data_IF_852421246651
#
_entry.id   IF_852421246651
#
_cell.length_a   1.000
_cell.length_b   1.000
_cell.length_c   1.000
_cell.angle_alpha   90.00
_cell.angle_beta   90.00
_cell.angle_gamma   90.00
#
_symmetry.space_group_name_H-M   'P 1'
#
loop_
_entity.id
_entity.type
_entity.pdbx_description
1 polymer ?
#
# COMPACT_ATOMS: atom_id res chain seq x y z
N UNK A 1 34.70 -24.30 -30.61
CA UNK A 1 33.84 -24.56 -28.90
C UNK A 1 32.68 -24.25 -28.51
N UNK A 2 32.51 -22.90 -29.23
CA UNK A 2 31.96 -22.23 -28.84
C UNK A 2 30.49 -21.72 -29.86
N UNK A 3 30.20 -22.67 -31.03
CA UNK A 3 29.67 -22.60 -32.10
C UNK A 3 28.86 -23.84 -31.83
N UNK A 4 27.56 -23.83 -31.72
CA UNK A 4 26.39 -24.74 -31.61
C UNK A 4 24.80 -24.92 -31.72
N UNK A 5 24.88 -23.77 -32.26
CA UNK A 5 23.44 -23.11 -32.74
C UNK A 5 23.34 -22.61 -33.87
N UNK A 6 22.74 -22.90 -34.27
CA UNK A 6 22.27 -21.65 -35.96
C UNK A 6 22.71 -19.97 -35.66
N UNK A 7 22.27 -19.56 -34.79
CA UNK A 7 22.25 -18.65 -34.03
C UNK A 7 23.75 -18.20 -34.00
N UNK A 8 24.55 -18.81 -33.76
CA UNK A 8 26.26 -18.54 -33.08
C UNK A 8 27.05 -18.44 -34.75
N UNK A 9 26.33 -19.10 -35.84
CA UNK A 9 26.81 -19.16 -36.91
C UNK A 9 26.43 -18.07 -37.25
N UNK A 10 24.80 -17.64 -37.80
CA UNK A 10 24.53 -16.16 -37.80
C UNK A 10 25.11 -14.78 -37.35
N UNK A 11 25.76 -15.48 -36.32
CA UNK A 11 26.68 -14.31 -35.95
C UNK A 11 27.83 -13.95 -36.17
N UNK A 12 28.69 -15.13 -36.15
CA UNK A 12 30.01 -15.10 -36.91
C UNK A 12 29.73 -14.60 -38.67
N UNK A 13 28.60 -15.16 -39.27
CA UNK A 13 28.44 -14.50 -40.49
C UNK A 13 28.11 -13.31 -40.77
N UNK A 14 27.11 -12.35 -39.63
CA UNK A 14 26.97 -11.09 -39.35
C UNK A 14 28.44 -10.28 -38.90
N UNK A 15 29.40 -10.70 -38.39
CA UNK A 15 30.68 -10.01 -38.06
C UNK A 15 31.56 -10.22 -39.09
N UNK A 16 31.84 -10.95 -40.09
CA UNK A 16 32.40 -11.42 -41.19
C UNK A 16 32.09 -10.15 -41.96
N UNK A 17 30.31 -9.99 -42.21
CA UNK A 17 29.92 -8.99 -43.20
C UNK A 17 30.03 -7.62 -43.18
N UNK A 18 29.99 -7.03 -41.65
CA UNK A 18 29.94 -5.74 -41.35
C UNK A 18 28.66 -5.44 -40.70
N UNK A 19 28.41 -5.08 -38.91
CA UNK A 19 27.12 -4.75 -38.73
C UNK A 19 26.88 -3.38 -38.77
N UNK A 20 27.97 -2.81 -39.31
CA UNK A 20 27.82 -1.39 -40.12
C UNK A 20 26.67 -1.52 -41.66
N UNK A 21 26.78 -2.84 -41.83
CA UNK A 21 25.59 -2.83 -43.34
C UNK A 21 24.61 -3.53 -43.04
N UNK A 22 24.09 -3.84 -41.62
CA UNK A 22 22.83 -3.94 -41.20
C UNK A 22 21.89 -3.28 -41.16
N UNK A 23 20.72 -2.51 -41.79
CA UNK A 23 19.88 -2.06 -41.33
C UNK A 23 19.01 -1.11 -40.68
N UNK A 24 19.48 -0.82 -39.98
CA UNK A 24 18.98 -0.36 -38.25
C UNK A 24 17.78 0.78 -38.78
N UNK A 25 17.29 0.78 -40.05
CA UNK A 25 15.82 1.77 -40.65
C UNK A 25 14.53 0.69 -40.57
N UNK A 26 14.73 -0.72 -40.33
CA UNK A 26 13.96 -1.26 -40.78
C UNK A 26 12.25 -1.13 -39.96
N UNK A 27 11.62 -0.48 -40.83
CA UNK A 27 10.96 -0.56 -39.95
C UNK A 27 9.80 -1.98 -39.73
N UNK A 28 9.62 -2.08 -38.32
CA UNK A 28 9.27 -3.69 -37.39
C UNK A 28 8.04 -3.65 -37.72
N UNK A 29 6.87 -4.16 -37.85
CA UNK A 29 5.12 -3.82 -37.96
C UNK A 29 5.12 -4.44 -36.37
N UNK A 30 4.66 -3.43 -35.44
CA UNK A 30 4.69 -3.55 -34.30
C UNK A 30 3.14 -3.94 -34.18
N UNK A 31 2.45 -4.77 -33.22
CA UNK A 31 0.93 -4.75 -32.76
C UNK A 31 0.98 -4.24 -31.88
N UNK A 32 0.25 -2.60 -31.69
CA UNK A 32 0.21 -2.40 -30.58
C UNK A 32 -1.17 -3.48 -29.50
N UNK A 33 -0.34 -3.61 -28.19
CA UNK A 33 -1.22 -4.43 -27.30
C UNK A 33 -1.96 -3.48 -26.02
N UNK A 34 -3.25 -3.98 -26.28
CA UNK A 34 -3.62 -2.98 -24.76
C UNK A 34 -3.20 -3.54 -23.26
N UNK A 35 -2.93 -2.28 -22.81
CA UNK A 35 -2.23 -2.72 -21.66
C UNK A 35 -3.56 -3.66 -20.58
N UNK A 36 -2.91 -4.48 -19.86
CA UNK A 36 -3.79 -5.46 -19.57
C UNK A 36 -4.60 -4.60 -17.64
N UNK A 37 -5.75 -5.25 -17.15
CA UNK A 37 -6.07 -4.43 -16.47
C UNK A 37 -5.07 -4.44 -15.14
N UNK A 38 -4.49 -5.51 -14.63
CA UNK A 38 -2.90 -5.24 -13.65
C UNK A 38 -2.08 -3.78 -13.55
N UNK A 39 -1.62 -4.09 -15.43
CA UNK A 39 -0.86 -2.88 -15.45
C UNK A 39 -1.27 -1.45 -15.16
N UNK A 40 -2.93 -1.15 -15.75
CA UNK A 40 -3.87 0.18 -15.40
C UNK A 40 -4.13 0.29 -14.20
N UNK A 41 -4.18 -1.21 -13.14
CA UNK A 41 -4.05 -0.74 -11.95
C UNK A 41 -2.99 -0.22 -11.06
N UNK A 42 -1.81 -0.92 -11.57
CA UNK A 42 -0.30 -0.89 -11.27
C UNK A 42 0.10 0.97 -11.58
N UNK A 43 0.02 1.35 -13.08
CA UNK A 43 -0.84 2.98 -13.35
C UNK A 43 -0.93 3.93 -11.96
N UNK A 44 -2.39 3.20 -11.97
CA UNK A 44 -3.13 4.38 -10.62
C UNK A 44 -2.48 4.24 -9.58
N UNK A 45 -1.84 3.11 -9.15
CA UNK A 45 -1.10 3.40 -8.12
C UNK A 45 0.11 4.33 -7.77
N UNK A 46 0.73 3.71 -8.92
CA UNK A 46 2.54 4.79 -9.23
C UNK A 46 1.60 6.25 -8.99
N UNK A 47 0.65 6.44 -10.05
CA UNK A 47 0.17 7.86 -10.09
C UNK A 47 -0.30 8.51 -8.43
N UNK A 48 -0.52 7.91 -7.48
CA UNK A 48 -1.16 8.32 -6.48
C UNK A 48 0.11 8.47 -5.68
N UNK A 49 0.86 7.69 -5.63
CA UNK A 49 2.10 7.02 -4.58
C UNK A 49 3.62 9.01 -5.18
N UNK A 50 3.91 8.16 -5.93
CA UNK A 50 4.17 9.98 -7.05
C UNK A 50 3.99 11.06 -6.91
N UNK A 51 2.51 10.87 -7.15
CA UNK A 51 1.84 12.17 -6.51
C UNK A 51 1.88 12.81 -5.39
N UNK A 52 2.24 11.87 -4.46
CA UNK A 52 2.01 12.08 -3.06
C UNK A 52 3.97 12.10 -2.62
N UNK A 53 4.93 12.30 -3.18
CA UNK A 53 6.10 12.28 -3.31
C UNK A 53 6.77 11.29 -2.53
N UNK A 54 6.31 9.92 -3.07
CA UNK A 54 7.01 8.70 -2.51
C UNK A 54 7.74 8.27 -4.37
N UNK A 55 8.65 7.40 -4.09
CA UNK A 55 9.97 7.17 -4.81
C UNK A 55 9.69 5.71 -5.04
N UNK A 56 9.41 5.42 -6.23
CA UNK A 56 9.83 3.97 -6.75
C UNK A 56 11.04 3.33 -6.39
N UNK A 57 11.62 2.06 -5.57
CA UNK A 57 12.43 1.23 -5.86
C UNK A 57 12.26 -0.09 -6.44
N UNK A 58 13.34 -0.77 -6.78
CA UNK A 58 13.66 -1.98 -6.92
C UNK A 58 14.38 -2.58 -6.29
N UNK A 59 14.44 -3.16 -5.00
CA UNK A 59 15.06 -4.00 -4.30
C UNK A 59 15.11 -5.68 -4.69
N UNK A 60 16.40 -5.77 -4.02
CA UNK A 60 16.40 -7.61 -3.98
C UNK A 60 15.65 -7.92 -3.24
N UNK A 61 15.33 -9.24 -4.29
CA UNK A 61 14.26 -10.97 -4.00
C UNK A 61 15.02 -11.55 -3.30
N UNK A 62 16.18 -11.22 -3.04
CA UNK A 62 16.99 -12.32 -1.73
C UNK A 62 17.33 -11.65 -0.76
N UNK A 63 17.52 -11.89 0.08
CA UNK A 63 17.56 -11.11 1.78
C UNK A 63 18.36 -12.25 2.20
N UNK A 64 18.91 -11.80 3.61
CA UNK A 64 19.18 -13.09 4.54
C UNK A 64 18.48 -12.89 5.54
N UNK A 65 18.52 -13.96 6.84
CA UNK A 65 17.40 -14.49 7.72
C UNK A 65 17.11 -12.95 8.50
N UNK A 66 18.28 -12.03 9.05
CA UNK A 66 17.96 -11.49 9.99
C UNK A 66 16.83 -10.06 9.37
N UNK A 67 17.66 -9.78 8.01
CA UNK A 67 16.92 -8.66 7.64
C UNK A 67 15.31 -8.94 7.26
N UNK A 68 14.89 -10.27 6.78
CA UNK A 68 13.83 -11.27 6.37
C UNK A 68 12.87 -11.44 7.41
N UNK A 69 13.22 -11.24 8.75
CA UNK A 69 13.10 -11.50 10.51
C UNK A 69 12.62 -10.00 10.50
N UNK A 70 12.98 -8.52 10.42
CA UNK A 70 12.43 -7.60 10.83
C UNK A 70 11.10 -7.14 10.30
N UNK A 71 10.37 -7.46 9.16
CA UNK A 71 8.78 -7.11 9.80
C UNK A 71 8.18 -8.64 8.84
N UNK A 72 7.70 -9.69 9.93
CA UNK A 72 6.56 -10.73 9.29
C UNK A 72 5.25 -10.48 9.73
N UNK A 73 4.51 -9.59 8.89
CA UNK A 73 2.93 -9.96 9.42
C UNK A 73 2.62 -10.96 8.91
N UNK A 74 2.89 -11.93 8.34
CA UNK A 74 2.14 -13.08 8.00
C UNK A 74 2.66 -14.47 9.09
N UNK A 75 3.24 -14.23 9.75
CA UNK A 75 3.37 -14.91 10.41
C UNK A 75 4.07 -16.42 9.93
N UNK A 76 4.70 -16.64 9.17
CA UNK A 76 5.21 -17.39 7.91
C UNK A 76 6.48 -18.09 8.92
N UNK A 77 6.25 -19.17 9.17
CA UNK A 77 8.26 -19.64 9.65
C UNK A 77 8.52 -20.00 8.67
N UNK A 78 8.59 -21.14 7.86
CA UNK A 78 9.00 -22.10 6.70
C UNK A 78 9.62 -20.17 5.86
N UNK A 79 10.85 -19.80 5.82
CA UNK A 79 11.59 -19.27 4.28
C UNK A 79 11.84 -20.29 2.75
N UNK A 80 11.77 -19.89 2.30
CA UNK A 80 12.76 -20.49 0.59
C UNK A 80 14.00 -19.84 0.74
N UNK A 81 14.62 -20.87 0.45
CA UNK A 81 15.74 -20.73 0.26
C UNK A 81 16.76 -21.32 -0.69
N UNK A 82 17.59 -20.68 -1.54
CA UNK A 82 18.36 -21.17 -2.03
C UNK A 82 19.54 -21.77 -2.02
N UNK A 83 19.87 -23.12 -2.34
CA UNK A 83 21.63 -23.31 -1.64
C UNK A 83 22.25 -23.02 -3.22
N UNK A 84 22.70 -22.30 -2.96
CA UNK A 84 23.79 -21.98 -4.17
C UNK A 84 25.05 -21.00 -3.50
N UNK A 85 26.69 -21.78 -4.18
CA UNK A 85 27.91 -21.00 -3.85
C UNK A 85 27.84 -19.55 -3.95
N UNK A 86 27.15 -19.05 -4.43
CA UNK A 86 27.44 -17.44 -4.70
C UNK A 86 26.59 -16.24 -3.63
N UNK A 87 25.84 -17.34 -3.05
CA UNK A 87 24.88 -17.11 -2.43
C UNK A 87 24.78 -17.45 -1.08
N UNK A 88 25.74 -17.23 -0.79
CA UNK A 88 25.96 -17.59 0.69
C UNK A 88 25.35 -16.93 2.02
N UNK A 89 25.25 -15.83 1.92
CA UNK A 89 24.49 -15.28 2.83
C UNK A 89 23.24 -14.29 2.63
N UNK A 90 22.63 -13.89 1.15
CA UNK A 90 21.37 -13.53 0.71
C UNK A 90 20.99 -14.61 -0.24
N UNK A 91 20.47 -15.25 0.61
CA UNK A 91 20.26 -16.80 -0.21
C UNK A 91 18.23 -17.11 0.16
N UNK A 92 17.91 -16.35 1.02
CA UNK A 92 16.26 -16.46 1.38
C UNK A 92 15.31 -15.20 0.08
N UNK A 93 14.26 -16.62 -0.02
CA UNK A 93 13.91 -14.93 -0.86
C UNK A 93 12.55 -14.19 0.39
N UNK A 94 12.41 -13.10 0.26
CA UNK A 94 12.08 -12.79 0.70
C UNK A 94 10.39 -12.63 0.81
N UNK A 95 9.93 -12.52 2.11
CA UNK A 95 8.59 -12.83 2.33
C UNK A 95 7.59 -11.63 2.87
N UNK A 96 8.23 -10.00 2.80
CA UNK A 96 7.64 -8.86 2.75
C UNK A 96 8.56 -7.68 2.22
N UNK A 97 8.11 -6.74 1.36
CA UNK A 97 8.95 -5.81 0.87
C UNK A 97 9.50 -4.53 2.23
N UNK A 98 8.67 -4.30 3.13
CA UNK A 98 9.06 -3.73 4.36
C UNK A 98 10.69 -3.30 4.90
N UNK A 99 11.15 -4.86 5.13
CA UNK A 99 12.88 -5.02 4.92
C UNK A 99 13.77 -4.52 4.00
N UNK A 100 13.57 -4.62 2.87
CA UNK A 100 14.74 -4.64 1.90
C UNK A 100 14.14 -3.16 2.00
N UNK A 101 12.54 -1.99 1.39
CA UNK A 101 12.56 -0.77 1.69
C UNK A 101 13.36 -0.04 2.84
N UNK A 102 12.60 -0.48 4.07
CA UNK A 102 13.66 0.04 5.28
C UNK A 102 15.60 0.34 5.00
N UNK A 103 16.68 -0.77 4.68
CA UNK A 103 17.24 -0.96 4.34
C UNK A 103 17.84 0.02 3.34
N UNK A 104 16.90 0.07 1.88
CA UNK A 104 17.22 1.27 1.54
C UNK A 104 17.19 2.96 1.59
N UNK A 105 15.70 3.20 2.33
CA UNK A 105 15.64 4.31 3.85
C UNK A 105 17.14 4.46 4.33
N UNK A 106 17.19 3.16 5.36
CA UNK A 106 18.63 3.81 5.80
C UNK A 106 20.11 4.27 4.59
N UNK A 107 20.10 3.64 3.73
CA UNK A 107 21.18 4.51 3.01
C UNK A 107 21.03 5.57 2.35
N UNK A 108 19.66 5.94 2.36
CA UNK A 108 19.21 6.97 1.85
C UNK A 108 19.21 8.35 2.87
N UNK A 109 18.85 7.95 4.04
CA UNK A 109 19.51 9.20 5.69
C UNK A 109 21.33 8.97 5.75
N UNK A 110 22.24 7.71 5.28
CA UNK A 110 23.32 7.68 5.48
C UNK A 110 23.89 8.97 3.83
N UNK A 111 23.24 9.39 3.03
CA UNK A 111 23.65 10.04 1.97
C UNK A 111 23.17 11.29 2.24
N UNK A 112 22.52 11.76 3.30
CA UNK A 112 21.64 12.81 3.72
C UNK A 112 20.37 12.79 3.12
N UNK A 113 19.75 12.00 2.89
CA UNK A 113 18.54 12.15 2.07
C UNK A 113 17.17 11.32 3.17
N UNK A 114 17.26 12.23 4.51
CA UNK A 114 16.05 12.14 5.48
C UNK A 114 14.86 11.76 5.07
N UNK A 115 14.09 12.65 4.39
CA UNK A 115 12.52 12.47 4.23
C UNK A 115 12.63 11.28 2.85
N UNK A 116 12.82 10.50 2.80
CA UNK A 116 13.06 9.56 1.67
C UNK A 116 12.02 9.03 1.89
N UNK A 117 10.42 8.21 1.29
CA UNK A 117 9.42 8.08 1.27
C UNK A 117 9.66 6.87 -0.08
N UNK A 118 9.25 5.51 0.01
CA UNK A 118 9.75 4.56 -0.77
C UNK A 118 8.32 3.94 -0.77
N UNK A 119 8.16 3.31 -1.84
CA UNK A 119 7.47 1.83 -2.48
C UNK A 119 8.13 0.90 -3.31
N UNK A 120 7.64 0.08 -3.46
CA UNK A 120 7.72 -1.17 -4.20
C UNK A 120 6.69 -2.17 -4.77
N UNK A 121 6.62 -2.41 -5.74
CA UNK A 121 5.09 -2.82 -5.84
C UNK A 121 6.04 -4.48 -6.93
N UNK A 122 6.25 -5.37 -6.29
CA UNK A 122 6.98 -6.63 -6.04
C UNK A 122 6.27 -8.21 -5.94
N UNK A 123 6.64 -9.09 -6.19
CA UNK A 123 6.31 -10.70 -5.61
C UNK A 123 7.14 -10.93 -4.44
N UNK A 124 6.45 -11.02 -3.39
CA UNK A 124 6.59 -11.96 -2.32
C UNK A 124 6.72 -13.52 -2.15
N UNK A 125 7.57 -14.20 -1.21
CA UNK A 125 7.45 -16.03 -1.39
C UNK A 125 6.94 -16.04 -0.23
N UNK A 126 6.04 -16.40 0.11
CA UNK A 126 5.02 -17.34 1.26
C UNK A 126 5.43 -18.72 1.42
N UNK A 127 5.62 -19.73 0.09
CA UNK A 127 5.78 -21.19 0.16
C UNK A 127 6.35 -21.55 -1.13
N UNK A 128 6.66 -22.82 -1.18
CA UNK A 128 6.96 -23.33 -2.71
C UNK A 128 6.26 -23.87 -2.92
N UNK A 129 5.62 -23.28 -4.17
CA UNK A 129 4.44 -23.67 -5.07
C UNK A 129 4.52 -23.01 -6.03
N UNK A 130 5.09 -23.02 -7.41
CA UNK A 130 5.45 -22.37 -8.22
C UNK A 130 4.26 -22.07 -9.34
N UNK A 131 3.85 -20.59 -9.65
CA UNK A 131 2.42 -20.75 -10.49
C UNK A 131 2.04 -20.04 -9.78
N UNK A 132 1.55 -20.82 -8.59
CA UNK A 132 0.00 -20.18 -7.56
C UNK A 132 0.34 -18.89 -7.26
N UNK A 133 -0.40 -17.65 -7.53
CA UNK A 133 -0.74 -16.21 -7.09
C UNK A 133 -0.69 -16.68 -5.55
N UNK A 134 -1.03 -17.11 -4.99
CA UNK A 134 -1.16 -17.09 -3.45
C UNK A 134 0.15 -17.74 -2.79
N UNK A 135 1.23 -18.55 -3.43
CA UNK A 135 2.45 -18.52 -3.14
C UNK A 135 3.40 -17.54 -3.05
N UNK A 136 3.05 -16.97 -4.04
CA UNK A 136 3.66 -16.07 -4.55
C UNK A 136 3.18 -14.21 -4.85
N UNK A 137 1.99 -13.77 -3.97
CA UNK A 137 1.51 -12.70 -4.65
C UNK A 137 2.18 -11.33 -4.75
N UNK A 138 1.62 -10.70 -5.82
CA UNK A 138 1.93 -9.23 -5.52
C UNK A 138 1.49 -8.42 -4.48
N UNK A 139 2.48 -7.56 -3.86
CA UNK A 139 2.33 -6.56 -2.75
C UNK A 139 2.79 -5.37 -3.16
N UNK A 140 2.33 -4.38 -2.98
CA UNK A 140 3.10 -2.84 -2.81
C UNK A 140 3.32 -2.72 -0.94
N UNK A 141 4.53 -2.73 -1.38
CA UNK A 141 5.27 -2.18 0.04
C UNK A 141 5.34 -0.86 0.15
N UNK A 142 5.12 -0.17 1.06
CA UNK A 142 5.75 1.41 1.27
C UNK A 142 6.33 1.86 2.54
N UNK A 143 7.31 2.56 3.10
CA UNK A 143 7.86 3.60 4.00
C UNK A 143 7.94 4.90 3.87
N UNK A 144 7.38 5.35 5.17
CA UNK A 144 7.76 6.94 5.10
C UNK A 144 8.02 7.46 6.67
N UNK A 145 8.32 8.61 6.74
CA UNK A 145 8.82 9.08 7.83
C UNK A 145 7.40 10.11 8.28
N UNK A 146 6.21 9.86 7.64
CA UNK A 146 5.09 10.39 7.64
C UNK A 146 3.94 9.84 9.13
N UNK A 147 2.85 10.77 9.34
CA UNK A 147 2.18 10.02 10.33
C UNK A 147 0.95 8.79 9.86
N UNK A 148 0.36 8.13 11.28
CA UNK A 148 -0.38 7.37 10.78
C UNK A 148 -1.39 7.62 10.06
N UNK A 149 -1.66 9.02 9.91
CA UNK A 149 -3.20 9.46 10.03
C UNK A 149 -2.74 9.48 8.08
N UNK A 150 -1.65 10.22 7.68
CA UNK A 150 -1.12 10.46 6.38
C UNK A 150 -1.35 8.78 5.64
N UNK A 151 -0.78 8.11 6.08
CA UNK A 151 -0.50 6.65 5.45
C UNK A 151 -2.04 5.73 5.14
N UNK A 152 -2.95 6.11 6.39
CA UNK A 152 -3.93 5.78 5.64
C UNK A 152 -4.94 6.48 4.90
N UNK A 153 -4.93 7.94 4.78
CA UNK A 153 -4.97 9.02 3.53
C UNK A 153 -4.51 8.48 2.53
N UNK A 154 -3.55 8.04 2.39
CA UNK A 154 -2.95 7.20 1.09
C UNK A 154 -3.22 6.26 0.55
N UNK A 155 -3.37 5.29 1.73
CA UNK A 155 -3.83 3.80 1.25
C UNK A 155 -5.82 4.09 0.75
N UNK A 156 -6.08 4.68 1.26
CA UNK A 156 -7.67 5.41 0.75
C UNK A 156 -7.63 5.72 -0.70
N UNK A 157 -6.63 6.82 -1.04
CA UNK A 157 -6.89 7.42 -1.91
C UNK A 157 -6.13 6.50 -2.89
N UNK A 158 -5.55 5.28 -2.64
CA UNK A 158 -5.05 4.29 -3.21
C UNK A 158 -6.76 3.24 -3.58
N UNK A 159 -7.14 2.84 -2.88
CA UNK A 159 -8.26 2.22 -3.11
C UNK A 159 -9.34 3.08 -3.74
N UNK A 160 -9.75 4.70 -3.38
CA UNK A 160 -10.56 5.32 -4.74
C UNK A 160 -9.94 5.50 -5.51
N UNK A 161 -8.84 5.79 -5.78
CA UNK A 161 -8.12 6.17 -7.28
C UNK A 161 -8.28 4.56 -8.31
N UNK A 162 -8.69 3.61 -7.69
CA UNK A 162 -8.66 2.21 -8.61
C UNK A 162 -10.34 2.00 -8.82
N UNK A 163 -11.16 2.04 -7.95
CA UNK A 163 -12.43 2.22 -7.27
C UNK A 163 -13.25 3.24 -6.98
N UNK A 164 -13.57 4.62 -7.45
CA UNK A 164 -13.92 5.54 -6.54
C UNK A 164 -15.18 4.91 -5.60
N UNK A 165 -16.19 4.05 -5.49
CA UNK A 165 -17.04 3.22 -4.49
C UNK A 165 -15.91 2.45 -3.23
N UNK A 166 -14.91 2.28 -3.43
CA UNK A 166 -14.27 1.63 -2.56
C UNK A 166 -14.41 2.33 -1.07
N UNK A 167 -14.60 0.93 0.06
CA UNK A 167 -14.42 1.27 1.21
C UNK A 167 -13.16 0.61 2.10
N UNK A 168 -12.41 1.68 2.58
CA UNK A 168 -10.90 0.79 3.08
C UNK A 168 -12.08 1.27 5.02
N UNK A 169 -11.66 -0.46 5.97
CA UNK A 169 -11.70 -0.52 7.15
C UNK A 169 -10.32 -0.98 7.83
N UNK A 170 -10.21 -0.50 9.09
CA UNK A 170 -8.99 -0.67 9.89
C UNK A 170 -9.74 -1.62 11.23
N UNK A 171 -8.37 -2.48 11.12
CA UNK A 171 -8.80 -3.27 13.02
C UNK A 171 -7.36 -3.34 13.58
N UNK A 172 -7.79 -3.12 14.96
CA UNK A 172 -5.93 -3.72 15.52
C UNK A 172 -5.53 -4.51 15.30
N UNK A 173 -4.05 -4.35 15.09
CA UNK A 173 -3.06 -5.30 14.46
C UNK A 173 -2.52 -5.85 15.57
N UNK A 174 -2.29 -7.10 15.57
CA UNK A 174 -1.29 -8.11 16.44
C UNK A 174 0.24 -8.51 15.86
N UNK A 175 0.62 -7.58 14.93
CA UNK A 175 2.27 -7.36 13.99
C UNK A 175 2.98 -7.03 15.28
N UNK A 176 4.04 -7.46 16.05
CA UNK A 176 4.80 -7.16 17.02
C UNK A 176 5.85 -6.33 16.25
N UNK A 177 6.10 -5.66 15.39
CA UNK A 177 7.05 -5.42 14.62
C UNK A 177 6.11 -3.75 14.99
N UNK A 178 5.13 -3.35 14.89
CA UNK A 178 4.50 -2.04 15.02
C UNK A 178 4.29 -1.53 16.33
N UNK A 179 5.01 -0.24 16.99
CA UNK A 179 4.35 0.21 18.31
C UNK A 179 2.93 0.02 18.84
N UNK A 180 2.82 -0.64 19.84
CA UNK A 180 1.89 -0.66 20.67
C UNK A 180 0.43 0.50 20.81
N UNK A 181 -0.51 -0.33 20.20
CA UNK A 181 -1.88 0.74 19.57
C UNK A 181 -1.56 1.74 18.23
N UNK A 182 -0.15 1.32 17.97
CA UNK A 182 0.02 2.31 16.26
C UNK A 182 -0.07 1.25 15.04
N UNK A 183 -0.54 0.51 15.25
CA UNK A 183 -0.56 -0.94 14.08
C UNK A 183 -1.96 -1.37 14.02
N UNK A 184 -2.32 -1.89 12.68
CA UNK A 184 -3.56 -1.45 12.16
C UNK A 184 -3.71 -2.76 10.85
N UNK A 185 -4.54 -3.75 10.67
CA UNK A 185 -5.30 -4.59 9.70
C UNK A 185 -6.02 -3.76 8.86
N UNK A 186 -5.61 -4.04 7.90
CA UNK A 186 -6.34 -2.29 7.23
C UNK A 186 -7.45 -3.92 5.86
N UNK A 187 -8.81 -3.08 5.64
CA UNK A 187 -9.63 -4.01 4.93
C UNK A 187 -10.02 -3.24 3.98
N UNK A 188 -10.24 -3.72 2.70
CA UNK A 188 -10.59 -2.91 1.65
C UNK A 188 -11.67 -3.84 1.08
N UNK A 189 -13.12 -2.94 1.41
CA UNK A 189 -14.91 -3.87 0.74
C UNK A 189 -14.86 -4.71 1.97
N UNK A 190 -14.62 -4.92 2.88
CA UNK A 190 -14.56 -5.76 4.26
C UNK A 190 -13.32 -7.17 3.96
N UNK A 191 -12.52 -7.23 2.88
CA UNK A 191 -12.00 -7.90 2.62
C UNK A 191 -9.90 -7.88 2.61
N UNK A 192 -9.34 -8.62 3.85
CA UNK A 192 -8.53 -8.39 4.22
C UNK A 192 -7.49 -7.87 3.52
N UNK A 193 -6.90 -6.79 3.24
CA UNK A 193 -5.82 -6.39 2.12
C UNK A 193 -4.65 -5.91 2.58
N UNK A 194 -4.31 -5.57 3.89
CA UNK A 194 -3.07 -5.65 4.04
C UNK A 194 -2.89 -5.16 5.70
N UNK A 195 -1.33 -4.88 5.75
CA UNK A 195 -1.19 -4.02 7.48
C UNK A 195 -0.25 -2.51 7.02
N UNK A 196 -1.18 -2.09 7.86
CA UNK A 196 -0.01 -0.62 7.98
C UNK A 196 0.29 -0.08 9.58
N UNK A 197 1.21 0.22 10.20
CA UNK A 197 1.55 1.11 11.08
C UNK A 197 3.04 1.56 11.65
N UNK A 198 2.95 2.47 12.79
CA UNK A 198 4.52 3.12 13.33
C UNK A 198 5.36 1.69 13.51
N UNK A 199 6.29 1.26 13.19
CA UNK A 199 7.36 0.88 13.04
C UNK A 199 7.98 0.77 14.84
N UNK A 200 8.06 -0.05 15.14
CA UNK A 200 8.38 -0.34 16.62
C UNK A 200 10.23 0.00 16.65
N UNK A 201 10.79 0.66 17.78
CA UNK A 201 12.33 1.17 17.92
C UNK A 201 13.07 -0.86 17.61
N UNK A 202 12.73 -1.47 18.14
CA UNK A 202 13.23 -2.75 18.32
C UNK A 202 13.47 -3.75 16.85
N UNK A 203 12.60 -2.57 15.54
CA UNK A 203 12.51 -2.70 14.23
C UNK A 203 13.73 -1.61 13.59
N UNK A 204 13.72 -0.66 13.90
CA UNK A 204 14.26 0.74 13.40
C UNK A 204 15.86 1.06 13.94
N UNK A 205 15.62 0.51 14.95
CA UNK A 205 17.45 0.42 15.29
C UNK A 205 18.29 -0.67 14.95
N UNK A 206 17.68 -1.80 15.09
CA UNK A 206 18.61 -2.80 13.88
C UNK A 206 19.10 -2.45 12.44
N UNK A 207 18.33 -1.12 12.47
CA UNK A 207 18.39 -0.48 10.88
C UNK A 207 19.97 1.02 11.19
N UNK A 208 20.16 1.31 12.05
CA UNK A 208 20.42 2.47 12.83
C UNK A 208 19.46 3.44 11.79
N UNK A 209 17.95 3.58 11.98
CA UNK A 209 17.22 4.62 11.08
C UNK A 209 16.93 5.18 12.20
N UNK A 210 17.10 6.42 11.90
CA UNK A 210 17.07 8.10 13.06
C UNK A 210 15.81 8.33 13.38
N UNK A 211 14.86 8.28 12.49
CA UNK A 211 13.41 8.51 12.83
C UNK A 211 12.49 7.54 13.26
N UNK A 212 11.24 7.75 13.46
CA UNK A 212 10.04 7.01 13.58
C UNK A 212 9.43 7.02 12.14
N UNK A 213 9.41 5.78 11.89
CA UNK A 213 8.76 4.99 10.41
C UNK A 213 7.36 4.59 10.63
N UNK A 214 6.51 4.60 9.74
CA UNK A 214 5.47 4.18 9.05
C UNK A 214 5.74 3.49 7.98
N UNK A 215 4.82 2.11 7.75
CA UNK A 215 5.21 1.20 7.17
C UNK A 215 3.62 0.77 6.53
N UNK A 216 3.80 0.48 5.58
CA UNK A 216 2.18 -0.10 4.67
C UNK A 216 2.75 -1.29 3.92
N UNK A 217 2.42 -2.44 4.01
CA UNK A 217 2.02 -3.65 2.80
C UNK A 217 1.14 -4.15 2.28
N UNK A 218 0.18 -4.07 1.35
CA UNK A 218 -1.00 -4.14 0.63
C UNK A 218 -1.23 -4.76 -0.32
N UNK A 219 -2.37 -6.05 -0.78
CA UNK A 219 -1.85 -6.79 -1.34
C UNK A 219 -2.71 -6.19 -2.83
N UNK A 220 -2.28 -6.73 -4.09
CA UNK A 220 -1.85 -5.71 -5.20
C UNK A 220 -3.43 -6.80 -6.07
N UNK A 221 -3.81 -8.29 -5.91
CA UNK A 221 -4.65 -8.79 -6.37
C UNK A 221 -5.72 -8.27 -6.03
N UNK A 222 -6.32 -7.82 -4.84
CA UNK A 222 -7.77 -7.47 -4.03
C UNK A 222 -8.02 -6.32 -4.53
N UNK A 223 -6.68 -5.01 -4.78
CA UNK A 223 -7.18 -3.56 -6.09
C UNK A 223 -7.45 -4.24 -7.41
N UNK A 224 -7.26 -5.45 -8.13
CA UNK A 224 -7.33 -5.72 -8.92
C UNK A 224 -8.52 -6.47 -9.56
N UNK A 225 -8.84 -7.27 -8.24
CA UNK A 225 -10.35 -7.55 -8.45
C UNK A 225 -11.51 -6.47 -7.79
N UNK A 226 -11.03 -5.59 -7.68
CA UNK A 226 -12.19 -4.68 -7.27
C UNK A 226 -11.97 -3.50 -8.12
N UNK A 227 -11.10 -3.83 -8.87
CA UNK A 227 -11.53 -2.43 -10.36
C UNK A 227 -12.50 -1.96 -10.74
N UNK A 228 -12.61 -0.73 -10.82
CA UNK A 228 -13.34 -0.03 -11.71
C UNK A 228 -12.83 1.49 -11.86
N UNK A 229 -12.22 1.17 -13.18
CA UNK A 229 -11.42 2.05 -13.84
C UNK A 229 -12.40 2.86 -14.44
N UNK A 230 -13.62 2.90 -15.09
CA UNK A 230 -14.04 3.52 -15.54
C UNK A 230 -15.53 4.32 -14.97
N UNK A 231 -15.44 4.86 -13.98
CA UNK A 231 -16.61 5.73 -13.34
C UNK A 231 -17.80 5.97 -13.91
N UNK A 232 -18.73 5.12 -13.80
CA UNK A 232 -20.25 6.34 -14.54
C UNK A 232 -20.22 7.56 -14.01
N UNK A 233 -21.01 8.61 -14.85
CA UNK A 233 -21.16 10.05 -14.21
C UNK A 233 -22.69 9.87 -13.34
N UNK A 234 -22.43 10.50 -12.01
CA UNK A 234 -23.90 10.22 -11.34
C UNK A 234 -23.89 11.97 -11.34
N UNK A 235 -25.18 12.23 -11.54
CA UNK A 235 -26.11 13.33 -11.37
C UNK A 235 -25.94 14.52 -10.36
N UNK A 236 -25.26 15.12 -10.49
CA UNK A 236 -24.68 16.37 -9.05
C UNK A 236 -25.86 16.34 -8.39
N UNK A 237 -26.34 16.75 -7.21
CA UNK A 237 -27.35 16.66 -6.10
C UNK A 237 -27.91 18.40 -6.72
N UNK A 238 -29.11 18.42 -6.75
CA UNK A 238 -29.91 19.62 -7.31
C UNK A 238 -30.17 20.69 -6.08
N UNK A 239 -30.30 19.84 -5.08
CA UNK A 239 -30.06 20.80 -3.45
C UNK A 239 -29.23 20.71 -2.65
N UNK A 240 -29.08 21.79 -1.58
CA UNK A 240 -27.76 21.89 -1.07
C UNK A 240 -28.25 20.92 0.14
N UNK A 241 -26.86 20.68 0.69
CA UNK A 241 -26.84 19.68 2.15
C UNK A 241 -27.33 20.66 3.48
N UNK A 242 -28.07 20.19 4.12
CA UNK A 242 -27.55 20.63 5.65
C UNK A 242 -26.96 20.47 6.14
N UNK A 243 -26.14 21.03 7.32
CA UNK A 243 -25.05 19.86 8.01
C UNK A 243 -25.30 20.83 9.37
N UNK A 244 -24.78 19.86 10.62
CA UNK A 244 -25.26 20.08 11.85
C UNK A 244 -23.56 19.18 12.56
N UNK A 245 -23.33 20.03 13.47
CA UNK A 245 -22.06 19.92 14.30
C UNK A 245 -22.76 19.61 15.45
N UNK A 246 -22.49 17.89 15.92
CA UNK A 246 -22.36 17.61 17.41
C UNK A 246 -21.15 16.87 18.08
N UNK A 247 -21.13 17.27 19.36
CA UNK A 247 -20.38 16.58 20.59
C UNK A 247 -20.98 15.97 20.89
N UNK A 248 -19.59 14.88 21.48
CA UNK A 248 -20.54 13.33 21.83
C UNK A 248 -18.77 13.50 23.47
N UNK A 249 -19.99 13.44 24.28
CA UNK A 249 -18.70 13.20 25.60
C UNK A 249 -18.67 11.49 25.55
N UNK A 250 -17.71 10.30 25.22
CA UNK A 250 -17.68 9.15 25.28
C UNK A 250 -17.03 8.78 26.20
N UNK A 251 -17.38 7.35 27.03
CA UNK A 251 -16.03 6.41 27.60
C UNK A 251 -14.64 6.79 26.84
N UNK A 252 -13.43 6.54 27.13
CA UNK A 252 -11.92 6.42 26.09
C UNK A 252 -12.14 5.34 25.35
N UNK A 253 -12.60 4.16 25.92
CA UNK A 253 -13.00 2.26 25.30
C UNK A 253 -13.41 2.54 23.89
N UNK A 254 -14.73 3.96 23.52
CA UNK A 254 -15.32 3.88 22.45
C UNK A 254 -14.23 4.45 21.38
N UNK A 255 -14.51 3.77 20.30
CA UNK A 255 -14.13 4.09 19.04
C UNK A 255 -14.63 5.37 18.01
N UNK A 256 -13.83 5.63 17.17
CA UNK A 256 -14.84 6.45 16.08
C UNK A 256 -15.94 6.00 15.16
N UNK A 257 -15.12 4.56 14.89
CA UNK A 257 -15.80 3.47 14.34
C UNK A 257 -17.60 3.34 14.78
N UNK A 258 -16.91 2.84 16.20
CA UNK A 258 -18.33 2.64 16.49
C UNK A 258 -19.30 3.65 16.61
N UNK A 259 -18.85 4.87 17.01
CA UNK A 259 -19.76 6.02 17.09
C UNK A 259 -20.44 6.05 15.87
N UNK A 260 -19.64 6.39 14.50
CA UNK A 260 -19.73 6.05 12.89
C UNK A 260 -21.14 5.39 13.01
N UNK A 261 -20.91 4.18 13.18
CA UNK A 261 -21.68 2.82 12.99
C UNK A 261 -23.08 3.31 13.80
N UNK A 262 -22.93 3.47 14.95
CA UNK A 262 -24.42 3.68 15.33
C UNK A 262 -25.05 4.97 15.37
N UNK A 263 -24.50 6.08 14.59
CA UNK A 263 -24.89 7.22 14.07
C UNK A 263 -25.48 7.14 12.98
N UNK A 264 -24.88 6.43 11.91
CA UNK A 264 -25.19 5.97 10.95
C UNK A 264 -26.50 4.98 10.46
N UNK A 265 -26.59 4.23 11.49
CA UNK A 265 -27.63 3.28 12.12
C UNK A 265 -29.41 3.46 12.07
N UNK A 266 -28.97 4.83 13.02
CA UNK A 266 -30.06 5.83 13.55
C UNK A 266 -30.51 7.43 12.35
N UNK A 267 -29.42 7.43 11.42
CA UNK A 267 -29.48 8.77 10.64
C UNK A 267 -30.70 9.15 10.00
N UNK A 268 -31.56 8.12 9.37
CA UNK A 268 -32.82 8.29 8.52
C UNK A 268 -32.72 8.15 7.15
N UNK A 269 -33.62 8.53 6.52
CA UNK A 269 -33.48 8.23 5.02
C UNK A 269 -32.62 9.81 4.27
N UNK A 270 -32.28 10.68 4.92
CA UNK A 270 -31.69 12.09 4.09
C UNK A 270 -30.68 12.11 4.31
N UNK A 271 -30.04 11.01 5.37
CA UNK A 271 -28.59 10.97 5.60
C UNK A 271 -27.77 10.71 4.32
N UNK A 272 -26.45 11.73 4.25
CA UNK A 272 -25.69 11.95 3.24
C UNK A 272 -24.26 11.38 3.52
N UNK A 273 -23.58 11.93 4.72
CA UNK A 273 -22.44 11.53 5.34
C UNK A 273 -22.07 11.96 6.76
N UNK A 274 -21.35 11.56 7.50
CA UNK A 274 -20.34 11.96 8.75
C UNK A 274 -18.93 11.65 8.42
N UNK A 275 -19.07 13.19 9.04
CA UNK A 275 -17.44 13.39 9.24
C UNK A 275 -16.80 13.72 10.49
N UNK A 276 -15.49 13.05 10.53
CA UNK A 276 -15.03 13.68 11.74
C UNK A 276 -14.43 14.98 12.18
N UNK A 277 -14.15 15.63 12.57
CA UNK A 277 -14.09 16.87 12.96
C UNK A 277 -12.98 17.08 13.66
N UNK A 278 -12.88 16.60 15.23
CA UNK A 278 -12.27 16.59 16.09
C UNK A 278 -12.58 15.68 17.66
N UNK A 279 -11.28 15.67 17.81
CA UNK A 279 -11.24 14.70 19.28
C UNK A 279 -10.81 15.46 20.16
N UNK A 280 -11.30 15.98 21.68
CA UNK A 280 -11.04 16.64 22.42
C UNK A 280 -10.26 15.67 24.07
N UNK A 281 -9.23 15.71 24.62
CA UNK A 281 -9.11 15.49 26.10
C UNK A 281 -8.49 16.45 26.56
N UNK A 282 -9.49 16.55 27.63
CA UNK A 282 -8.85 17.41 29.15
C UNK A 282 -9.47 18.10 29.86
N UNK A 283 -8.97 18.50 31.09
CA UNK A 283 -9.25 19.08 32.46
C UNK A 283 -10.82 19.16 32.67
N UNK A 284 -11.63 19.16 31.81
CA UNK A 284 -12.76 19.98 31.50
C UNK A 284 -13.52 18.77 31.38
N UNK A 285 -13.02 17.32 30.71
CA UNK A 285 -14.19 15.99 30.95
C UNK A 285 -13.59 15.62 31.45
N UNK A 286 -14.75 14.48 32.30
CA UNK A 286 -14.91 13.29 33.44
C UNK A 286 -13.82 12.58 32.78
N UNK A 287 -13.09 12.00 34.13
CA UNK A 287 -11.66 10.94 34.05
C UNK A 287 -12.02 9.44 33.22
N UNK A 288 -11.24 8.59 32.08
CA UNK A 288 -11.33 8.28 31.49
C UNK A 288 -12.97 8.46 30.33
N UNK A 289 -12.98 9.92 29.88
CA UNK A 289 -13.53 10.07 28.71
C UNK A 289 -13.19 10.85 28.09
N UNK A 290 -13.75 11.06 26.82
CA UNK A 290 -13.37 11.72 25.73
C UNK A 290 -14.36 12.69 24.52
N UNK A 291 -14.16 13.35 23.97
CA UNK A 291 -15.21 14.02 23.62
C UNK A 291 -14.80 13.62 21.99
N UNK A 292 -15.96 13.81 21.13
CA UNK A 292 -15.49 13.21 19.57
C UNK A 292 -16.53 14.59 19.25
N UNK A 293 -16.07 15.46 18.42
CA UNK A 293 -16.85 16.87 17.34
C UNK A 293 -16.92 15.85 16.35
N UNK A 294 -17.86 15.83 15.24
CA UNK A 294 -18.31 15.28 14.32
C UNK A 294 -19.51 15.94 13.63
N UNK A 295 -19.59 15.77 12.13
CA UNK A 295 -20.34 16.94 11.20
C UNK A 295 -21.22 15.75 10.66
N UNK A 296 -23.09 16.13 10.35
CA UNK A 296 -23.19 14.97 10.14
C UNK A 296 -23.98 15.54 8.81
N UNK A 297 -24.02 15.17 7.67
CA UNK A 297 -24.67 15.61 6.44
C UNK A 297 -25.84 15.28 5.81
N UNK A 298 -26.93 15.91 6.16
CA UNK A 298 -28.23 15.86 5.35
C UNK A 298 -29.15 16.42 3.87
N UNK A 299 -29.17 15.44 3.45
CA UNK A 299 -29.51 16.33 1.74
C UNK A 299 -31.05 15.50 1.17
N UNK A 300 -31.94 15.81 0.53
CA UNK A 300 -32.85 15.13 0.31
C UNK A 300 -32.74 15.77 -1.70
N UNK A 301 -33.03 14.69 -2.48
CA UNK A 301 -33.06 14.74 -3.94
C UNK A 301 -34.34 15.15 -4.14
N UNK A 302 -35.02 15.57 -3.40
CA UNK A 302 -36.44 16.03 -4.23
C UNK A 302 -36.86 17.49 -3.45
N UNK A 303 -36.32 18.11 -2.63
CA UNK A 303 -36.10 19.46 -1.97
C UNK A 303 -35.07 19.95 -0.98
N UNK A 304 -34.72 21.49 -0.69
CA UNK A 304 -34.23 21.87 0.47
C UNK A 304 -34.68 21.44 1.72
N UNK A 305 -33.61 20.61 2.33
CA UNK A 305 -34.24 20.62 3.78
C UNK A 305 -34.24 21.86 4.80
N UNK A 306 -34.83 22.58 5.60
CA UNK A 306 -35.35 22.94 6.65
C UNK A 306 -34.97 23.00 7.83
#
# INVERSE_FOLDING_TARGET
>A
RDISREADLLEEVARIYGYEKIPEDAAVPLTVSQKSLRDRVIDRVCEVLTGNGFYEAVTMTFTDEKLNGLFTPRKIKQTLSVNHSSRRHENILRQSLIPSLLQSRRENERHGSFNAQLFEIASVFLKSDPGNPAAEPKVVGMVSGSSLVEMKGLLQAIAERVNPVSTITVKPSDVSQFVEGRGAEILLNGEHWGWFGELDRSVTDQLDLRDACVAAEIDLSLLEQSANLRPEFEELPRFPASTRDLNFVLDESVTWSQLEEAVTNVAGPNFESISFSGQFRGKQLPVDKKSYLLTISYRSAERTLT
#
